data_IF_793006662957
#
_entry.id   IF_793006662957
#
_cell.length_a   1.000
_cell.length_b   1.000
_cell.length_c   1.000
_cell.angle_alpha   90.00
_cell.angle_beta   90.00
_cell.angle_gamma   90.00
#
_symmetry.space_group_name_H-M   'P 1'
#
loop_
_entity.id
_entity.type
_entity.pdbx_description
1 polymer ?
#
# COMPACT_ATOMS: atom_id res chain seq x y z
N UNK A 1 -40.05 10.43 18.17
CA UNK A 1 -40.25 9.19 17.60
C UNK A 1 -40.69 10.11 15.66
N UNK A 2 -39.57 9.85 15.02
CA UNK A 2 -38.87 8.70 14.41
C UNK A 2 -37.08 8.99 13.73
N UNK A 3 -36.25 8.54 13.75
CA UNK A 3 -35.04 8.19 13.26
C UNK A 3 -34.92 8.85 11.76
N UNK A 4 -34.13 9.51 11.35
CA UNK A 4 -33.80 9.26 9.95
C UNK A 4 -32.10 8.81 10.15
N UNK A 5 -32.59 7.76 9.13
CA UNK A 5 -31.00 6.72 9.07
C UNK A 5 -30.02 7.24 8.88
N UNK A 6 -28.91 6.80 9.56
CA UNK A 6 -28.05 7.44 8.91
C UNK A 6 -27.42 6.16 7.89
N UNK A 7 -26.95 7.08 6.75
CA UNK A 7 -26.74 5.93 5.36
C UNK A 7 -25.40 5.41 5.96
N UNK A 8 -24.66 4.65 5.70
CA UNK A 8 -23.34 4.14 5.66
C UNK A 8 -22.51 4.36 4.77
N UNK A 9 -21.89 5.63 4.70
CA UNK A 9 -20.69 6.09 3.75
C UNK A 9 -19.65 4.94 3.22
N UNK A 10 -20.26 3.83 2.44
CA UNK A 10 -19.63 2.98 1.83
C UNK A 10 -17.84 3.75 1.38
N UNK A 11 -17.02 3.62 2.19
CA UNK A 11 -15.54 4.31 2.01
C UNK A 11 -14.97 3.70 1.34
N UNK A 12 -14.94 3.96 0.31
CA UNK A 12 -14.10 2.90 -1.36
C UNK A 12 -13.09 2.10 -0.76
N UNK A 13 -13.31 0.75 -1.20
CA UNK A 13 -12.07 -0.48 -0.99
C UNK A 13 -11.10 0.13 -1.68
N UNK A 14 -10.65 1.62 -2.13
CA UNK A 14 -9.09 1.60 -2.68
C UNK A 14 -8.51 2.39 -1.63
N UNK A 15 -9.15 2.97 -0.51
CA UNK A 15 -8.21 3.83 0.29
C UNK A 15 -7.56 2.61 1.25
N UNK A 16 -7.97 1.39 1.39
CA UNK A 16 -7.32 0.56 2.25
C UNK A 16 -6.13 -0.02 1.12
N UNK A 17 -6.13 -0.18 0.26
CA UNK A 17 -4.89 -0.89 -0.87
C UNK A 17 -4.14 0.33 -1.30
N UNK A 18 -3.78 1.87 -0.46
CA UNK A 18 -3.46 2.72 -0.73
C UNK A 18 -2.14 3.27 0.10
N UNK A 19 -0.61 3.42 0.20
CA UNK A 19 0.17 3.86 0.84
C UNK A 19 -0.21 5.45 1.45
N UNK A 20 -0.49 5.36 2.54
CA UNK A 20 -0.95 6.61 2.97
C UNK A 20 0.35 7.90 2.99
N UNK A 21 1.38 7.36 2.60
CA UNK A 21 2.60 8.50 2.56
C UNK A 21 2.83 8.85 1.09
N UNK A 22 2.28 7.80 -0.54
CA UNK A 22 2.39 8.15 -1.49
C UNK A 22 0.78 8.58 -1.90
N UNK A 23 0.04 7.90 -1.81
CA UNK A 23 -1.27 7.46 -2.15
C UNK A 23 -1.52 7.12 -3.25
N UNK A 24 -0.57 5.88 -3.49
CA UNK A 24 -0.22 5.38 -4.73
C UNK A 24 -0.90 3.68 -4.09
N UNK A 25 -1.49 2.90 -5.35
CA UNK A 25 -1.73 1.76 -5.03
C UNK A 25 -0.56 0.61 -4.40
N UNK A 26 -0.54 -0.25 -3.58
CA UNK A 26 -0.34 -1.39 -3.43
C UNK A 26 0.07 -1.68 -4.52
N UNK A 27 0.86 -3.03 -5.00
CA UNK A 27 1.07 -3.60 -6.00
C UNK A 27 2.43 -4.69 -5.15
N UNK A 28 1.91 -5.91 -6.01
CA UNK A 28 3.38 -7.25 -5.60
C UNK A 28 4.44 -6.81 -6.14
N UNK A 29 4.70 -6.18 -6.48
CA UNK A 29 6.43 -5.50 -7.30
C UNK A 29 7.10 -4.74 -6.26
N UNK A 30 7.34 -3.67 -6.95
CA UNK A 30 8.02 -2.49 -6.13
C UNK A 30 7.46 -1.44 -5.07
N UNK A 31 6.04 -1.39 -5.29
CA UNK A 31 5.22 -0.93 -4.03
C UNK A 31 4.60 -2.21 -3.12
N UNK A 32 5.03 -3.28 -2.68
CA UNK A 32 4.91 -3.93 -1.38
C UNK A 32 4.23 -3.43 -0.41
N UNK A 33 3.09 -3.61 -0.10
CA UNK A 33 2.41 -3.35 1.66
C UNK A 33 3.59 -4.14 2.56
N UNK A 34 4.73 -3.09 2.91
CA UNK A 34 5.45 -3.26 4.29
C UNK A 34 5.09 -2.87 5.47
N UNK A 35 5.21 -3.85 6.59
CA UNK A 35 4.92 -3.53 7.78
C UNK A 35 6.40 -3.48 9.00
N UNK A 36 6.84 -2.49 9.54
CA UNK A 36 7.16 -1.77 10.44
C UNK A 36 7.30 -2.63 12.04
N UNK A 37 8.17 -2.90 13.06
CA UNK A 37 7.88 -3.08 14.02
C UNK A 37 7.04 -2.72 14.86
N UNK A 38 6.30 -1.45 14.63
CA UNK A 38 5.45 -0.60 14.88
C UNK A 38 3.80 -1.28 14.33
N UNK A 39 4.41 -2.53 13.39
CA UNK A 39 2.66 -2.35 13.04
C UNK A 39 2.33 -1.85 11.47
N UNK A 40 2.81 -0.32 11.87
CA UNK A 40 2.44 0.21 10.59
C UNK A 40 2.53 -0.35 9.39
N UNK A 41 1.83 -0.03 8.42
CA UNK A 41 2.35 -0.21 6.76
C UNK A 41 2.84 0.96 5.63
N UNK A 42 3.42 0.58 5.18
CA UNK A 42 4.42 1.79 4.14
C UNK A 42 4.68 0.92 3.03
N UNK A 43 4.43 1.11 2.07
CA UNK A 43 5.22 0.57 0.44
C UNK A 43 6.63 0.72 0.30
N UNK A 44 6.69 -0.47 -0.03
CA UNK A 44 8.60 -0.31 0.17
C UNK A 44 9.04 0.10 -0.80
N UNK A 45 8.49 1.20 -1.92
CA UNK A 45 9.28 2.25 -2.76
C UNK A 45 9.27 3.57 -1.29
N UNK A 46 8.58 3.66 -0.64
CA UNK A 46 8.10 5.06 0.15
C UNK A 46 9.32 4.62 1.18
N UNK A 47 10.06 3.40 1.98
CA UNK A 47 10.79 3.23 3.08
C UNK A 47 12.37 2.87 2.23
N UNK A 48 12.47 2.39 1.13
CA UNK A 48 13.34 2.78 0.72
C UNK A 48 14.15 4.55 0.30
N UNK A 49 13.18 5.03 0.13
CA UNK A 49 13.18 6.49 0.00
C UNK A 49 13.50 7.21 1.31
N UNK A 50 13.00 6.74 2.43
CA UNK A 50 13.33 7.19 3.88
C UNK A 50 14.91 6.55 4.15
N UNK A 51 15.23 5.22 3.95
CA UNK A 51 16.48 4.83 3.83
C UNK A 51 17.44 5.56 3.00
N UNK A 52 17.38 5.70 2.30
CA UNK A 52 18.27 6.31 1.31
C UNK A 52 18.45 7.89 2.08
N UNK A 53 17.75 8.47 2.66
CA UNK A 53 17.81 9.96 3.34
C UNK A 53 18.58 9.76 4.66
N UNK A 54 18.30 8.60 5.22
CA UNK A 54 18.81 8.32 6.69
C UNK A 54 20.47 7.68 6.09
N UNK A 55 20.87 8.59 4.72
CA UNK A 55 22.70 8.42 4.99
C UNK A 55 22.84 6.55 5.19
N UNK A 56 22.54 5.51 4.66
CA UNK A 56 22.99 3.90 5.50
C UNK A 56 22.74 3.75 6.33
N UNK A 57 22.01 4.42 7.53
CA UNK A 57 21.33 4.07 8.63
C UNK A 57 20.71 2.78 8.77
N UNK A 58 21.12 1.86 9.23
CA UNK A 58 20.73 0.67 9.98
C UNK A 58 19.28 0.21 10.23
N UNK A 59 18.63 1.82 10.67
CA UNK A 59 17.36 1.83 10.98
C UNK A 59 16.62 2.89 9.97
N UNK A 60 14.83 2.65 9.76
CA UNK A 60 14.17 3.05 9.35
C UNK A 60 13.16 3.70 10.07
N UNK A 61 13.20 5.46 10.46
CA UNK A 61 12.06 5.84 11.60
C UNK A 61 10.96 5.52 10.89
N UNK A 62 9.45 5.21 11.78
CA UNK A 62 8.24 5.14 11.01
C UNK A 62 7.81 6.18 10.69
N UNK A 63 7.12 6.57 9.63
CA UNK A 63 6.90 8.00 9.46
C UNK A 63 5.72 8.55 10.16
N UNK A 64 4.65 7.74 10.82
CA UNK A 64 3.20 7.85 11.43
C UNK A 64 3.71 8.08 12.77
N UNK A 65 4.52 7.06 13.77
CA UNK A 65 4.54 6.98 15.15
C UNK A 65 6.24 7.27 15.53
N UNK A 66 7.25 7.36 14.40
CA UNK A 66 8.42 7.53 14.70
C UNK A 66 9.46 6.56 15.40
N UNK A 67 8.53 4.93 15.50
CA UNK A 67 9.38 4.00 16.26
C UNK A 67 10.35 3.35 14.92
N UNK A 68 11.43 3.40 15.81
CA UNK A 68 12.65 2.66 14.55
C UNK A 68 12.27 1.12 14.58
N UNK A 69 12.75 0.82 13.25
CA UNK A 69 12.73 -0.70 12.57
C UNK A 69 14.61 -0.66 11.97
N UNK A 70 15.06 -1.72 12.20
CA UNK A 70 16.00 -2.25 11.97
C UNK A 70 16.02 -2.82 10.47
N UNK A 71 16.88 -2.75 9.55
CA UNK A 71 17.17 -3.15 8.22
C UNK A 71 18.66 -3.75 7.91
N UNK A 72 19.15 -4.16 8.55
CA UNK A 72 20.69 -4.69 8.60
C UNK A 72 20.92 -5.38 7.45
N UNK A 73 20.43 -6.60 7.14
CA UNK A 73 20.89 -7.42 5.80
C UNK A 73 20.24 -7.54 4.90
N UNK A 74 18.73 -7.50 4.32
CA UNK A 74 17.68 -7.41 3.83
C UNK A 74 17.05 -6.28 2.55
N UNK A 75 17.57 -5.29 3.52
CA UNK A 75 17.43 -3.55 3.79
C UNK A 75 15.52 -3.79 3.28
N UNK A 76 14.75 -2.85 2.60
CA UNK A 76 13.07 -2.78 3.02
C UNK A 76 12.95 -4.22 2.47
N UNK A 77 13.42 -4.91 1.60
CA UNK A 77 12.27 -6.53 0.68
C UNK A 77 12.93 -7.33 2.18
N UNK A 78 13.40 -7.12 3.46
CA UNK A 78 13.41 -7.89 4.12
C UNK A 78 12.19 -8.13 5.10
N UNK A 79 11.58 -6.79 4.98
CA UNK A 79 10.55 -6.48 6.48
C UNK A 79 9.54 -7.88 5.59
N UNK A 80 8.57 -7.56 6.95
CA UNK A 80 7.03 -8.69 6.57
C UNK A 80 6.67 -7.78 5.54
N UNK A 81 6.06 -8.55 4.17
CA UNK A 81 4.73 -7.67 4.21
C UNK A 81 3.00 -8.13 4.61
N UNK A 82 2.35 -7.11 4.15
CA UNK A 82 1.18 -7.57 4.84
C UNK A 82 0.09 -8.68 3.85
N UNK A 83 0.11 -9.63 4.54
CA UNK A 83 -0.79 -10.35 4.02
C UNK A 83 -1.91 -10.05 3.28
N UNK A 84 -2.65 -9.85 4.38
CA UNK A 84 -4.11 -9.09 3.94
C UNK A 84 -4.64 -8.90 2.72
N UNK A 85 -3.39 -7.16 2.73
CA UNK A 85 -3.34 -6.58 1.32
C UNK A 85 -3.26 -7.19 0.25
N UNK A 86 -1.97 -8.08 -0.05
CA UNK A 86 -1.50 -8.66 -0.55
C UNK A 86 -2.37 -10.23 -1.11
N UNK A 87 -2.87 -10.49 -0.44
CA UNK A 87 -4.34 -11.75 -1.03
C UNK A 87 -5.18 -10.56 -1.44
N UNK A 88 -5.81 -9.43 -1.40
CA UNK A 88 -6.90 -8.87 -1.77
C UNK A 88 -6.24 -8.15 -3.02
N UNK A 89 -4.89 -7.69 -3.23
CA UNK A 89 -4.11 -7.60 -4.45
C UNK A 89 -4.25 -9.16 -5.77
N UNK A 90 -4.23 -9.91 -5.08
CA UNK A 90 -3.88 -11.19 -5.80
C UNK A 90 -5.90 -11.55 -6.46
N UNK A 91 -6.71 -11.10 -5.86
CA UNK A 91 -8.11 -11.48 -6.06
C UNK A 91 -8.48 -10.53 -7.28
N UNK A 92 -8.18 -8.81 -7.18
CA UNK A 92 -8.57 -8.10 -8.06
C UNK A 92 -7.94 -7.87 -9.30
N UNK A 93 -6.85 -8.69 -9.57
CA UNK A 93 -6.14 -8.72 -11.17
C UNK A 93 -6.57 -9.69 -12.08
N UNK A 94 -7.53 -10.91 -11.50
CA UNK A 94 -8.54 -11.49 -12.36
C UNK A 94 -9.67 -10.25 -12.84
N UNK A 95 -9.80 -9.08 -12.55
CA UNK A 95 -11.30 -8.73 -12.52
C UNK A 95 -11.19 -7.66 -13.63
N UNK A 96 -9.38 -7.19 -14.04
CA UNK A 96 -9.19 -6.21 -14.90
C UNK A 96 -8.64 -6.73 -15.98
N UNK A 97 -8.99 -7.50 -16.64
CA UNK A 97 -8.99 -8.72 -18.37
C UNK A 97 -9.71 -8.77 -19.11
N UNK A 98 -11.06 -7.84 -19.04
CA UNK A 98 -11.90 -7.90 -20.00
C UNK A 98 -12.46 -6.53 -20.40
N UNK A 99 -12.71 -6.17 -21.92
CA UNK A 99 -13.38 -4.92 -22.41
C UNK A 99 -12.51 -4.06 -22.35
N UNK A 100 -11.61 -3.40 -23.16
CA UNK A 100 -11.43 -2.42 -23.61
C UNK A 100 -10.78 -3.22 -25.12
N UNK A 101 -12.42 -3.29 -25.81
CA UNK A 101 -12.20 -3.41 -27.18
C UNK A 101 -12.94 -2.17 -27.91
N UNK A 102 -11.98 -1.31 -28.13
CA UNK A 102 -12.44 0.01 -29.39
C UNK A 102 -13.51 -0.19 -30.11
N UNK A 103 -14.70 0.83 -30.07
CA UNK A 103 -15.25 1.47 -31.29
C UNK A 103 -14.76 2.39 -31.73
N UNK A 104 -14.35 1.82 -33.23
CA UNK A 104 -13.78 2.38 -34.00
C UNK A 104 -14.96 3.27 -34.65
N UNK A 105 -15.05 4.26 -34.34
CA UNK A 105 -16.23 5.46 -35.13
C UNK A 105 -15.00 6.15 -36.34
N UNK A 106 -15.15 5.23 -36.81
CA UNK A 106 -14.38 5.83 -38.95
C UNK A 106 -15.82 6.19 -39.60
N UNK A 107 -16.04 7.34 -40.18
CA UNK A 107 -17.35 8.02 -40.82
C UNK A 107 -18.11 7.79 -41.79
#
# INVERSE_FOLDING_TARGET
MSCTHAEPEEKPASDELECKICYQRYNAHNRKPKILDCLHRVCARCLNKILDIGDGSQFISCPFCRHETEVTEYEVAGLPDDSNIMSKLATRDKSWSSDSKEVVLTP
#
